data_IF_400920785647
#
_entry.id   IF_400920785647
#
_cell.length_a   1.000
_cell.length_b   1.000
_cell.length_c   1.000
_cell.angle_alpha   90.00
_cell.angle_beta   90.00
_cell.angle_gamma   90.00
#
_symmetry.space_group_name_H-M   'P 1'
#
loop_
_entity.id
_entity.type
_entity.pdbx_description
1 polymer ?
#
# COMPACT_ATOMS: atom_id res chain seq x y z
N UNK A 1 5.91 -6.80 -3.69
CA UNK A 1 5.59 -5.19 -3.11
C UNK A 1 4.86 -4.59 -4.38
N UNK A 2 3.29 -4.23 -4.00
CA UNK A 2 2.82 -3.31 -4.57
C UNK A 2 3.11 -1.80 -4.54
N UNK A 3 3.72 -1.10 -5.76
CA UNK A 3 3.64 -0.09 -6.09
C UNK A 3 1.93 0.47 -7.09
N UNK A 4 1.64 1.60 -6.45
CA UNK A 4 0.49 2.15 -6.61
C UNK A 4 0.14 2.50 -8.03
N UNK A 5 1.10 3.21 -8.48
CA UNK A 5 1.13 4.05 -9.58
C UNK A 5 2.98 4.56 -10.18
N UNK A 6 3.04 3.86 -11.53
CA UNK A 6 4.20 4.34 -11.93
C UNK A 6 4.20 5.40 -13.10
N UNK A 7 4.96 6.71 -11.80
CA UNK A 7 4.86 8.08 -12.87
C UNK A 7 5.97 8.43 -13.22
N UNK A 8 6.94 7.23 -13.63
CA UNK A 8 8.47 8.11 -13.51
C UNK A 8 9.50 8.00 -12.76
N UNK A 9 9.02 7.85 -11.24
CA UNK A 9 10.23 7.46 -10.23
C UNK A 9 11.10 6.76 -10.59
N UNK A 10 12.35 6.64 -10.12
CA UNK A 10 13.49 5.89 -9.99
C UNK A 10 13.19 4.55 -8.35
N UNK A 11 12.13 3.67 -8.58
CA UNK A 11 12.30 2.40 -7.78
C UNK A 11 13.17 1.68 -7.29
N UNK A 12 14.37 1.88 -7.92
CA UNK A 12 15.70 1.15 -7.68
C UNK A 12 15.80 0.55 -6.15
N UNK A 13 15.94 1.45 -4.91
CA UNK A 13 15.58 1.31 -3.41
C UNK A 13 14.77 0.74 -2.98
N UNK A 14 13.85 0.32 -3.71
CA UNK A 14 12.63 -0.25 -3.30
C UNK A 14 12.21 -1.48 -3.03
N UNK A 15 13.42 -2.30 -4.36
CA UNK A 15 13.82 -3.47 -4.90
C UNK A 15 14.08 -4.65 -3.99
N UNK A 16 14.67 -3.95 -2.14
CA UNK A 16 15.12 -4.46 -1.43
C UNK A 16 14.15 -4.64 -0.90
N UNK A 17 12.57 -4.52 -0.73
CA UNK A 17 11.74 -5.22 -0.38
C UNK A 17 10.84 -6.15 -0.80
N UNK A 18 11.37 -6.49 -1.98
CA UNK A 18 10.61 -7.52 -2.92
C UNK A 18 10.60 -7.17 -4.23
N UNK A 19 9.95 -7.91 -4.76
CA UNK A 19 9.64 -7.88 -6.44
C UNK A 19 8.44 -6.78 -6.32
N UNK A 20 9.01 -6.01 -7.34
CA UNK A 20 8.25 -4.78 -7.98
C UNK A 20 6.75 -5.11 -8.85
N UNK A 21 5.35 -4.88 -8.24
CA UNK A 21 4.40 -4.99 -8.75
C UNK A 21 3.59 -3.59 -8.94
N UNK A 22 3.36 -2.93 -10.42
CA UNK A 22 2.90 -1.74 -10.53
C UNK A 22 1.53 -1.92 -10.58
N UNK A 23 0.44 -1.65 -9.86
CA UNK A 23 -0.44 -1.63 -10.02
C UNK A 23 -1.86 -0.53 -10.89
N UNK A 24 -0.86 0.25 -11.51
CA UNK A 24 -1.57 1.84 -12.42
C UNK A 24 0.20 2.15 -12.60
N UNK A 25 -0.24 3.22 -14.22
CA UNK A 25 1.14 3.67 -14.59
C UNK A 25 0.12 4.64 -15.44
N UNK A 26 0.93 6.01 -15.16
CA UNK A 26 0.92 6.85 -16.14
C UNK A 26 -0.30 7.88 -15.45
N UNK A 27 -1.05 8.71 -16.39
CA UNK A 27 -2.05 9.69 -15.53
C UNK A 27 -3.05 8.91 -15.56
N UNK A 28 -3.85 9.01 -14.42
CA UNK A 28 -4.83 8.85 -13.45
C UNK A 28 -6.20 9.20 -13.33
N UNK A 29 -7.38 8.85 -13.63
CA UNK A 29 -8.40 9.90 -13.98
C UNK A 29 -8.99 9.70 -12.42
N UNK A 30 -8.48 10.70 -11.59
CA UNK A 30 -8.98 10.57 -10.08
C UNK A 30 -9.95 10.25 -9.49
N UNK A 31 -11.33 10.26 -10.08
CA UNK A 31 -12.61 10.14 -9.25
C UNK A 31 -12.91 9.20 -9.96
N UNK A 32 -12.65 8.18 -11.31
CA UNK A 32 -12.61 7.01 -11.77
C UNK A 32 -12.63 5.57 -10.58
N UNK A 33 -13.36 5.70 -9.02
CA UNK A 33 -13.01 4.92 -8.26
C UNK A 33 -13.15 3.43 -8.13
N UNK A 34 -14.60 3.06 -9.07
CA UNK A 34 -15.12 1.72 -9.60
C UNK A 34 -14.00 1.12 -10.67
N UNK A 35 -13.69 1.80 -11.57
CA UNK A 35 -12.53 1.88 -12.24
C UNK A 35 -11.26 0.98 -11.75
N UNK A 36 -10.43 2.15 -11.44
CA UNK A 36 -9.69 1.93 -10.21
C UNK A 36 -9.79 0.22 -9.28
N UNK A 37 -10.81 0.38 -8.42
CA UNK A 37 -10.89 -0.81 -7.65
C UNK A 37 -10.58 -1.81 -8.71
N UNK A 38 -11.64 -2.41 -9.48
CA UNK A 38 -11.38 -3.53 -10.23
C UNK A 38 -9.96 -3.19 -11.17
N UNK A 39 -9.39 -3.02 -11.60
CA UNK A 39 -7.83 -2.55 -11.89
C UNK A 39 -6.76 -3.46 -10.97
N UNK A 40 -7.46 -2.77 -9.34
CA UNK A 40 -6.35 -3.08 -8.24
C UNK A 40 -6.35 -4.89 -7.62
N UNK A 41 -8.17 -3.97 -7.85
CA UNK A 41 -8.51 -6.00 -7.53
C UNK A 41 -7.85 -7.38 -8.45
N UNK A 42 -7.80 -7.24 -9.62
CA UNK A 42 -7.61 -8.29 -10.39
C UNK A 42 -5.95 -8.06 -10.36
N UNK A 43 -5.27 -6.97 -10.29
CA UNK A 43 -3.60 -7.46 -9.76
C UNK A 43 -3.46 -7.32 -8.50
N UNK A 44 -4.00 -7.48 -7.53
CA UNK A 44 -3.90 -7.91 -6.17
C UNK A 44 -4.94 -9.57 -5.69
N UNK A 45 -4.79 -10.04 -6.65
CA UNK A 45 -5.34 -11.52 -6.42
C UNK A 45 -5.21 -12.35 -5.93
N UNK A 46 -3.89 -12.38 -6.18
CA UNK A 46 -2.66 -13.22 -6.00
C UNK A 46 -1.13 -12.22 -4.80
N UNK A 47 -2.35 -12.14 -4.24
CA UNK A 47 -1.38 -11.11 -2.67
C UNK A 47 -1.29 -11.84 -1.55
N UNK A 48 -0.13 -11.69 -0.79
CA UNK A 48 0.10 -12.53 0.57
C UNK A 48 -0.13 -11.39 1.50
N UNK A 49 0.42 -12.19 2.58
CA UNK A 49 0.33 -11.92 3.62
C UNK A 49 1.14 -10.47 3.83
N UNK A 50 2.69 -10.98 3.37
CA UNK A 50 4.06 -10.33 3.37
C UNK A 50 4.13 -9.15 2.42
N UNK A 51 3.41 -8.73 1.88
CA UNK A 51 3.42 -8.08 0.61
C UNK A 51 3.19 -6.84 1.25
N UNK A 52 3.95 -5.63 0.64
CA UNK A 52 3.85 -4.12 1.05
C UNK A 52 3.09 -3.12 0.05
N UNK A 53 2.66 -2.69 0.60
CA UNK A 53 1.77 -1.41 -0.35
C UNK A 53 3.09 0.19 -0.16
N UNK A 54 4.02 0.22 -1.15
CA UNK A 54 4.34 1.54 -1.36
C UNK A 54 3.07 2.74 -1.07
N UNK A 55 3.10 3.32 -0.46
CA UNK A 55 2.24 4.55 -0.25
C UNK A 55 2.98 5.90 -1.44
N UNK A 56 2.23 5.61 -2.39
CA UNK A 56 2.35 7.19 -3.09
C UNK A 56 1.34 7.53 -4.50
N UNK A 57 1.42 8.36 -4.93
CA UNK A 57 0.40 9.14 -6.33
C UNK A 57 -1.07 9.34 -5.65
N UNK A 58 -2.10 9.22 -5.86
CA UNK A 58 -3.17 9.34 -5.36
C UNK A 58 -3.95 8.81 -4.02
N UNK A 59 -4.07 9.33 -2.96
CA UNK A 59 -4.77 8.98 -1.80
C UNK A 59 -5.73 8.06 -1.76
N UNK A 60 -6.80 8.27 -2.67
CA UNK A 60 -8.27 6.97 -3.51
C UNK A 60 -7.37 5.79 -3.22
N UNK A 61 -6.56 5.71 -4.74
CA UNK A 61 -5.82 4.62 -4.97
C UNK A 61 -5.04 3.71 -3.57
N UNK A 62 -3.87 4.58 -2.88
CA UNK A 62 -4.32 3.74 -1.68
C UNK A 62 -5.03 3.12 -0.68
N UNK A 63 -6.13 3.70 -0.41
CA UNK A 63 -7.31 3.41 0.06
C UNK A 63 -7.56 2.36 -0.13
N UNK A 64 -8.16 2.14 -1.45
CA UNK A 64 -8.61 1.03 -2.34
C UNK A 64 -7.20 -0.67 -2.08
N UNK A 65 -6.45 0.00 -2.21
CA UNK A 65 -5.65 -1.17 -2.49
C UNK A 65 -5.37 -1.35 -0.30
N UNK A 66 -5.20 -0.90 0.18
CA UNK A 66 -5.21 -0.98 1.90
C UNK A 66 -6.62 -1.76 2.41
N UNK A 67 -7.53 -0.90 1.12
CA UNK A 67 -8.98 -1.92 1.74
C UNK A 67 -9.00 -3.21 1.40
N UNK A 68 -8.66 -3.53 -0.04
CA UNK A 68 -8.26 -4.96 -0.55
C UNK A 68 -7.24 -5.67 0.38
N UNK A 69 -6.31 -5.35 1.23
CA UNK A 69 -5.57 -6.20 1.42
C UNK A 69 -6.38 -6.54 2.81
N UNK A 70 -6.91 -5.86 3.62
CA UNK A 70 -7.82 -5.88 4.37
C UNK A 70 -8.93 -6.67 4.56
N UNK A 71 -9.98 -6.90 2.76
CA UNK A 71 -10.88 -7.65 2.70
C UNK A 71 -10.42 -8.90 2.92
N UNK A 72 -8.90 -9.61 2.53
CA UNK A 72 -8.47 -10.42 2.77
C UNK A 72 -7.81 -10.97 3.98
N UNK A 73 -8.24 -10.20 4.96
CA UNK A 73 -7.62 -10.31 6.39
C UNK A 73 -6.52 -10.59 6.37
N UNK A 74 -5.52 -9.42 5.29
CA UNK A 74 -4.08 -9.68 6.13
C UNK A 74 -3.54 -7.89 6.09
N UNK A 75 -2.68 -8.40 7.18
CA UNK A 75 -1.95 -7.12 7.65
C UNK A 75 -1.63 -5.87 6.53
N UNK A 76 -1.66 -4.69 7.04
CA UNK A 76 -1.64 -3.89 6.22
C UNK A 76 0.39 -3.29 6.31
N UNK A 77 1.16 -3.68 5.50
CA UNK A 77 2.16 -3.50 5.67
C UNK A 77 2.78 -2.63 4.72
N UNK A 78 3.22 -1.18 4.87
CA UNK A 78 3.34 0.02 4.43
C UNK A 78 5.15 0.13 4.04
N UNK A 79 5.11 0.89 2.80
CA UNK A 79 6.46 1.30 2.26
C UNK A 79 6.33 2.62 2.30
N UNK A 80 6.97 3.42 3.48
CA UNK A 80 6.60 5.28 3.04
C UNK A 80 8.03 5.43 2.71
N UNK A 81 8.08 6.55 1.78
CA UNK A 81 9.51 6.86 1.41
C UNK A 81 9.40 8.27 2.23
N UNK A 82 10.68 8.36 3.06
CA UNK A 82 11.50 9.14 3.70
C UNK A 82 11.61 10.65 2.61
N UNK A 83 11.10 11.87 2.18
CA UNK A 83 12.06 12.74 1.13
C UNK A 83 12.65 12.97 2.32
N UNK A 84 12.78 13.35 3.33
CA UNK A 84 14.29 13.86 3.84
C UNK A 84 15.32 13.37 3.89
N UNK A 85 15.37 11.61 4.10
CA UNK A 85 16.34 11.44 4.32
C UNK A 85 16.77 10.18 2.68
N UNK A 86 15.78 10.47 1.50
CA UNK A 86 15.70 9.50 0.88
C UNK A 86 15.39 8.07 0.84
N UNK A 87 15.13 7.60 1.94
CA UNK A 87 14.95 6.17 2.11
C UNK A 87 13.51 5.65 2.57
N UNK A 88 13.19 4.25 2.27
CA UNK A 88 12.14 3.84 2.46
C UNK A 88 11.61 3.23 3.42
N UNK A 89 11.01 3.73 5.01
CA UNK A 89 10.82 3.36 5.86
C UNK A 89 9.50 2.27 5.73
N UNK A 90 9.65 1.10 6.76
CA UNK A 90 8.21 0.13 6.58
C UNK A 90 7.65 0.82 8.14
N UNK A 91 6.17 0.31 7.83
CA UNK A 91 5.51 0.72 8.33
C UNK A 91 4.12 -0.64 8.81
N UNK A 92 3.85 -1.13 9.95
CA UNK A 92 2.96 -2.18 9.83
C UNK A 92 1.74 -2.51 11.04
N UNK A 93 0.53 -1.97 10.36
CA UNK A 93 -0.80 -2.25 10.73
C UNK A 93 -1.75 -3.67 11.09
N UNK A 94 -2.02 -4.08 12.11
CA UNK A 94 -2.62 -5.27 12.40
C UNK A 94 -3.80 -5.28 12.80
N UNK A 95 -4.70 -5.88 12.07
CA UNK A 95 -6.57 -5.82 11.83
C UNK A 95 -6.51 -6.04 13.21
N UNK A 96 -6.12 -6.84 14.27
CA UNK A 96 -6.44 -7.28 15.54
C UNK A 96 -6.07 -6.32 16.39
N UNK A 97 -5.28 -4.86 15.93
CA UNK A 97 -5.21 -3.87 17.12
C UNK A 97 -6.63 -3.57 17.09
N UNK A 98 -7.62 -3.69 16.37
CA UNK A 98 -9.07 -2.59 16.56
C UNK A 98 -9.90 -3.52 17.58
N UNK A 99 -9.34 -4.74 18.16
CA UNK A 99 -10.12 -5.06 19.02
C UNK A 99 -9.45 -4.93 20.60
N UNK A 100 -8.50 -4.49 20.56
CA UNK A 100 -7.58 -3.88 21.77
C UNK A 100 -7.90 -3.05 21.98
N UNK A 101 -9.32 -2.42 21.89
CA UNK A 101 -9.65 -1.37 23.03
C UNK A 101 -9.72 -1.97 24.60
N UNK A 102 -8.07 -1.59 24.96
CA UNK A 102 -8.12 -2.03 26.68
C UNK A 102 -6.52 -1.29 27.05
N UNK A 103 -6.77 -0.28 27.94
CA UNK A 103 -6.13 1.08 27.84
C UNK A 103 -4.64 0.92 28.39
N UNK A 104 -3.81 1.54 28.45
CA UNK A 104 -3.11 2.14 29.94
C UNK A 104 -3.18 3.21 29.35
N UNK A 105 -3.49 4.45 29.84
CA UNK A 105 -3.24 5.64 30.39
C UNK A 105 -2.04 5.68 31.32
N UNK A 106 -0.95 5.67 31.20
CA UNK A 106 0.32 5.54 32.44
C UNK A 106 1.45 5.99 31.41
N UNK A 107 1.54 7.26 31.92
CA UNK A 107 2.90 8.34 32.58
C UNK A 107 2.57 9.54 32.53
#
# INVERSE_FOLDING_TARGET
MFIINNSGHDYSQAKKFGDLVFLTTGLIASYKITLHYRILANKMKDAQPEDYILVTSLASLNCIAGWIMGTLGYPLNLLIHDSKTGKYVERKLFPQLLNNTGGNNEE
#
